data_IF_301406786243
#
_entry.id   IF_301406786243
#
_cell.length_a   1.000
_cell.length_b   1.000
_cell.length_c   1.000
_cell.angle_alpha   90.00
_cell.angle_beta   90.00
_cell.angle_gamma   90.00
#
_symmetry.space_group_name_H-M   'P 1'
#
loop_
_entity.id
_entity.type
_entity.pdbx_description
1 polymer ?
#
# COMPACT_ATOMS: atom_id res chain seq x y z
N UNK A 1 7.76 -3.86 -17.87
CA UNK A 1 7.57 -2.38 -17.58
C UNK A 1 6.44 -2.48 -16.02
N UNK A 2 6.95 -1.74 -15.46
CA UNK A 2 6.06 -1.69 -14.05
C UNK A 2 4.61 -0.92 -14.46
N UNK A 3 3.80 -1.77 -14.18
CA UNK A 3 2.28 -0.98 -13.77
C UNK A 3 1.69 -1.27 -12.45
N UNK A 4 0.73 -0.94 -12.55
CA UNK A 4 -0.57 -0.69 -11.37
C UNK A 4 -1.58 -0.92 -11.90
N UNK A 5 -2.06 -1.70 -11.10
CA UNK A 5 -3.79 -1.93 -11.58
C UNK A 5 -4.38 -2.90 -10.32
N UNK A 6 -5.55 -2.95 -10.59
CA UNK A 6 -6.92 -3.62 -9.80
C UNK A 6 -6.00 -5.38 -9.76
N UNK A 7 -5.94 -6.06 -8.57
CA UNK A 7 -5.99 -7.48 -8.49
C UNK A 7 -6.93 -8.19 -8.69
N UNK A 8 -7.07 -9.15 -9.32
CA UNK A 8 -7.82 -10.80 -9.19
C UNK A 8 -7.79 -11.05 -8.06
N UNK A 9 -9.22 -12.18 -7.34
CA UNK A 9 -9.19 -12.70 -6.44
C UNK A 9 -8.19 -13.91 -6.75
N UNK A 10 -7.75 -14.49 -7.83
CA UNK A 10 -6.63 -15.43 -8.22
C UNK A 10 -5.35 -15.08 -7.38
N UNK A 11 -5.32 -13.62 -7.37
CA UNK A 11 -3.82 -12.63 -7.16
C UNK A 11 -3.73 -12.97 -5.62
N UNK A 12 -4.48 -12.67 -4.77
CA UNK A 12 -4.64 -12.46 -3.11
C UNK A 12 -3.56 -13.53 -2.35
N UNK A 13 -3.45 -14.76 -3.18
CA UNK A 13 -2.14 -15.22 -2.35
C UNK A 13 -1.23 -14.74 -2.35
N UNK A 14 -1.22 -14.47 -3.71
CA UNK A 14 0.71 -13.96 -4.15
C UNK A 14 0.52 -12.38 -3.34
N UNK A 15 -0.17 -11.37 -3.15
CA UNK A 15 -0.20 -10.10 -2.31
C UNK A 15 0.17 -10.93 -0.64
N UNK A 16 -0.79 -11.38 0.02
CA UNK A 16 -0.96 -12.14 0.86
C UNK A 16 0.78 -12.69 1.66
N UNK A 17 0.92 -13.63 0.47
CA UNK A 17 2.46 -13.72 0.91
C UNK A 17 3.51 -12.68 0.86
N UNK A 18 4.09 -11.25 0.19
CA UNK A 18 4.50 -10.07 -0.43
C UNK A 18 4.23 -9.31 1.47
N UNK A 19 2.64 -9.12 1.72
CA UNK A 19 2.63 -8.21 2.75
C UNK A 19 2.95 -9.11 4.03
N UNK A 20 3.13 -10.99 4.34
CA UNK A 20 3.70 -11.51 5.34
C UNK A 20 4.76 -10.99 5.24
N UNK A 21 5.79 -11.66 4.23
CA UNK A 21 7.42 -11.31 3.80
C UNK A 21 7.63 -9.78 4.48
N UNK A 22 6.69 -8.88 4.47
CA UNK A 22 6.93 -7.48 5.02
C UNK A 22 7.02 -7.28 6.51
N UNK A 23 6.72 -8.55 6.98
CA UNK A 23 5.67 -8.51 8.38
C UNK A 23 4.43 -7.84 8.93
N UNK A 24 3.71 -7.67 7.73
CA UNK A 24 2.12 -6.96 7.20
C UNK A 24 1.74 -8.33 8.01
N UNK A 25 0.97 -8.52 8.56
CA UNK A 25 -0.33 -9.44 8.83
C UNK A 25 -1.59 -8.88 8.96
N UNK A 26 -2.10 -9.28 7.77
CA UNK A 26 -3.64 -8.77 7.51
C UNK A 26 -5.10 -10.05 8.11
N UNK A 27 -6.05 -9.71 8.39
CA UNK A 27 -6.73 -10.52 9.09
C UNK A 27 -7.31 -11.17 7.34
N UNK A 28 -7.72 -12.77 7.62
CA UNK A 28 -8.24 -13.28 7.18
C UNK A 28 -9.85 -12.75 6.30
N UNK A 29 -9.77 -12.58 5.22
CA UNK A 29 -11.29 -11.85 3.89
C UNK A 29 -10.78 -10.20 4.07
N UNK A 30 -10.09 -9.78 4.50
CA UNK A 30 -9.13 -8.13 4.27
C UNK A 30 -9.41 -7.85 2.51
N UNK A 31 -8.48 -8.63 2.13
CA UNK A 31 -8.54 -8.65 1.10
C UNK A 31 -10.04 -9.07 -0.27
N UNK A 32 -10.51 -9.55 0.20
CA UNK A 32 -11.55 -9.85 -0.28
C UNK A 32 -12.79 -8.52 0.05
N UNK A 33 -12.95 -8.15 1.18
CA UNK A 33 -13.61 -7.03 1.63
C UNK A 33 -13.25 -5.86 1.00
N UNK A 34 -11.82 -5.53 0.68
CA UNK A 34 -11.58 -4.49 0.08
C UNK A 34 -10.91 -4.16 -0.94
N UNK A 35 -10.39 -3.14 -1.56
CA UNK A 35 -10.01 -2.77 -2.97
C UNK A 35 -8.50 -3.12 -2.72
N UNK A 36 -7.94 -3.90 -3.42
CA UNK A 36 -6.72 -4.74 -3.84
C UNK A 36 -5.83 -3.68 -5.17
N UNK A 37 -4.98 -3.61 -5.06
CA UNK A 37 -3.68 -2.97 -6.47
C UNK A 37 -2.83 -3.80 -6.13
N UNK A 38 -2.65 -3.88 -6.80
CA UNK A 38 -0.88 -4.71 -7.12
C UNK A 38 -0.05 -3.89 -8.35
N UNK A 39 1.32 -4.33 -7.82
CA UNK A 39 2.49 -3.22 -8.70
C UNK A 39 2.98 -4.63 -9.62
N UNK A 40 2.85 -4.72 -10.72
CA UNK A 40 3.38 -6.14 -11.31
C UNK A 40 4.16 -5.42 -12.91
N UNK A 41 5.39 -6.53 -12.73
CA UNK A 41 6.18 -6.58 -13.96
C UNK A 41 5.52 -7.53 -15.14
N UNK A 42 5.38 -7.31 -15.78
CA UNK A 42 4.42 -8.05 -17.05
C UNK A 42 3.95 -9.08 -15.94
N UNK A 43 3.76 -10.27 -15.97
CA UNK A 43 3.06 -11.56 -14.89
C UNK A 43 3.51 -11.49 -13.62
N UNK A 44 4.45 -10.85 -13.21
CA UNK A 44 5.10 -11.28 -11.74
C UNK A 44 4.47 -9.44 -11.02
N UNK A 45 4.38 -10.32 -9.99
CA UNK A 45 3.37 -9.55 -8.59
C UNK A 45 4.91 -9.25 -7.57
N UNK A 46 4.64 -7.63 -7.75
CA UNK A 46 6.33 -7.28 -7.34
C UNK A 46 5.48 -6.44 -5.75
N UNK A 47 4.75 -5.84 -6.04
CA UNK A 47 4.10 -5.50 -4.45
C UNK A 47 2.32 -5.43 -4.36
N UNK A 48 1.93 -5.20 -3.50
CA UNK A 48 0.26 -4.92 -3.41
C UNK A 48 0.22 -3.72 -2.09
N UNK A 49 -0.79 -3.31 -2.19
CA UNK A 49 -1.89 -2.20 -1.39
C UNK A 49 -3.17 -2.65 -1.27
N UNK A 50 -3.52 -2.74 0.20
CA UNK A 50 -5.31 -2.72 0.71
C UNK A 50 -5.55 -1.51 0.94
N UNK A 51 -6.90 -1.02 0.12
CA UNK A 51 -7.44 -0.14 0.84
C UNK A 51 -9.14 -0.46 1.31
N UNK A 52 -9.54 0.15 2.62
CA UNK A 52 -11.01 -0.01 3.10
C UNK A 52 -11.70 1.42 3.14
N UNK A 53 -12.61 1.24 2.34
CA UNK A 53 -12.33 2.97 2.32
C UNK A 53 -11.51 3.82 1.98
N UNK A 54 -11.19 4.95 2.71
CA UNK A 54 -9.83 5.78 2.40
C UNK A 54 -8.83 4.89 3.39
N UNK A 55 -8.89 4.26 4.18
CA UNK A 55 -7.83 3.79 4.99
C UNK A 55 -6.78 2.74 4.06
N UNK A 56 -5.45 2.68 4.03
CA UNK A 56 -4.82 2.33 3.42
C UNK A 56 -4.29 1.26 4.89
N UNK A 57 -4.59 0.12 4.49
CA UNK A 57 -4.94 -1.66 5.85
C UNK A 57 -3.31 -1.85 5.83
N UNK A 58 -2.82 -2.22 4.47
CA UNK A 58 -1.67 -2.66 4.36
C UNK A 58 -1.04 -1.85 2.89
N UNK A 59 0.20 -1.78 2.75
CA UNK A 59 1.69 -1.52 1.29
C UNK A 59 2.49 -2.49 1.74
N UNK A 60 3.06 -3.03 0.52
CA UNK A 60 4.14 -3.85 0.90
C UNK A 60 4.92 -4.00 -0.73
N UNK A 61 5.59 -3.87 -0.81
CA UNK A 61 6.93 -4.21 -2.24
C UNK A 61 7.94 -5.24 -2.03
N UNK A 62 8.27 -6.49 -2.17
CA UNK A 62 9.20 -7.46 -2.27
C UNK A 62 10.47 -6.50 -2.14
N UNK A 63 11.22 -7.51 -0.96
CA UNK A 63 12.62 -7.49 -0.82
C UNK A 63 13.51 -7.11 -2.09
N UNK A 64 14.65 -6.68 -1.91
CA UNK A 64 15.72 -6.11 -2.99
C UNK A 64 14.25 -5.25 -4.07
N UNK A 65 13.53 -4.79 -4.40
CA UNK A 65 12.99 -3.91 -5.40
C UNK A 65 12.01 -2.75 -4.77
N UNK A 66 12.82 -2.51 -3.18
CA UNK A 66 12.78 -1.20 -2.50
C UNK A 66 13.37 0.42 -3.57
N UNK A 67 12.86 1.47 -3.18
CA UNK A 67 14.23 2.39 -4.03
C UNK A 67 13.41 2.88 -5.27
N UNK A 68 12.67 1.57 -5.98
CA UNK A 68 12.58 1.67 -7.24
C UNK A 68 10.55 2.44 -7.90
N UNK A 69 10.57 3.33 -7.03
CA UNK A 69 9.14 3.71 -7.21
C UNK A 69 7.83 3.13 -7.00
N UNK A 70 7.85 1.95 -6.77
CA UNK A 70 6.91 1.11 -6.37
C UNK A 70 5.60 1.37 -5.41
N UNK A 71 5.88 1.79 -4.03
CA UNK A 71 5.50 1.96 -3.43
C UNK A 71 4.93 3.07 -4.02
N UNK A 72 5.42 4.20 -4.06
CA UNK A 72 4.70 5.66 -4.87
C UNK A 72 3.93 5.34 -5.71
N UNK A 73 4.20 4.64 -6.52
CA UNK A 73 3.10 4.19 -7.81
C UNK A 73 2.00 3.39 -7.42
N UNK A 74 1.96 2.97 -6.15
CA UNK A 74 1.16 2.04 -5.56
C UNK A 74 0.17 3.15 -4.83
N UNK A 75 0.94 4.07 -3.86
CA UNK A 75 -0.11 5.21 -3.50
C UNK A 75 -0.50 6.83 -4.15
N UNK A 76 0.36 6.71 -5.05
CA UNK A 76 -0.77 7.85 -6.13
C UNK A 76 -1.74 6.87 -7.16
N UNK A 77 -1.86 5.97 -7.23
CA UNK A 77 -2.59 4.90 -7.90
C UNK A 77 -3.97 5.06 -6.71
N UNK A 78 -3.54 4.91 -5.59
CA UNK A 78 -4.88 4.35 -4.75
C UNK A 78 -5.46 6.05 -5.05
N UNK A 79 -4.89 7.14 -4.75
CA UNK A 79 -4.97 8.70 -4.85
C UNK A 79 -5.88 8.57 -6.06
N UNK A 80 -5.47 8.49 -7.00
CA UNK A 80 -6.69 8.80 -7.79
C UNK A 80 -7.69 8.41 -8.31
N UNK A 81 -8.13 7.34 -7.38
CA UNK A 81 -9.29 6.59 -6.94
C UNK A 81 -10.28 6.82 -5.44
N UNK A 82 -9.35 7.80 -5.09
CA UNK A 82 -10.34 8.31 -3.44
C UNK A 82 -9.91 9.48 -3.32
N UNK A 83 -10.57 10.77 -3.20
CA UNK A 83 -10.67 11.80 -2.68
C UNK A 83 -9.75 12.09 -1.16
N UNK A 84 -9.45 11.28 -0.78
CA UNK A 84 -8.44 10.79 0.76
C UNK A 84 -8.22 10.07 0.57
N UNK A 85 -6.82 10.13 1.28
CA UNK A 85 -6.44 8.25 1.83
C UNK A 85 -5.91 8.64 3.34
N UNK A 86 -6.17 7.69 4.09
CA UNK A 86 -5.26 7.65 5.23
C UNK A 86 -4.40 6.47 5.32
N UNK A 87 -3.47 6.44 6.51
CA UNK A 87 -2.60 5.08 6.86
C UNK A 87 -2.19 5.42 7.92
N UNK A 88 -2.16 4.41 8.51
CA UNK A 88 -1.00 4.23 10.23
C UNK A 88 0.17 3.29 9.64
N UNK A 89 1.33 4.05 10.16
CA UNK A 89 2.62 3.14 10.02
C UNK A 89 3.53 3.59 11.08
N UNK A 90 4.57 2.83 10.99
CA UNK A 90 5.49 2.82 12.24
C UNK A 90 6.80 4.09 11.47
N UNK A 91 6.75 4.55 12.89
CA UNK A 91 8.10 6.11 12.33
C UNK A 91 8.67 6.20 11.40
N UNK A 92 9.22 4.76 11.60
CA UNK A 92 10.21 4.33 10.50
C UNK A 92 9.98 4.60 9.07
N UNK A 93 9.03 4.45 8.60
CA UNK A 93 8.65 5.03 7.68
C UNK A 93 8.22 6.01 7.23
N UNK A 94 8.00 7.28 8.16
CA UNK A 94 7.89 8.42 7.84
C UNK A 94 8.37 9.46 6.68
N UNK A 95 9.64 8.77 6.27
CA UNK A 95 10.30 9.87 5.43
C UNK A 95 9.36 9.44 3.93
N UNK A 96 8.85 7.85 3.34
CA UNK A 96 8.32 7.61 2.34
C UNK A 96 6.69 8.44 2.43
N UNK A 97 5.90 8.38 3.63
CA UNK A 97 4.62 9.23 3.81
C UNK A 97 4.78 10.62 3.27
N UNK A 98 6.01 11.40 4.16
CA UNK A 98 6.21 12.56 3.91
C UNK A 98 6.54 13.19 2.60
N UNK A 99 7.53 12.49 2.15
CA UNK A 99 7.88 12.60 0.22
C UNK A 99 6.40 12.73 -0.77
N UNK A 100 5.27 12.21 -0.60
CA UNK A 100 3.93 11.76 -1.01
C UNK A 100 3.21 12.88 -0.55
N UNK A 101 3.65 13.53 0.26
CA UNK A 101 2.83 14.81 0.67
C UNK A 101 0.99 14.48 1.82
N UNK A 102 1.88 13.32 2.50
CA UNK A 102 0.78 13.23 3.79
C UNK A 102 1.07 13.76 4.89
N UNK A 103 0.13 14.86 4.94
CA UNK A 103 0.09 15.22 6.53
C UNK A 103 -0.06 14.55 7.96
N UNK A 104 1.34 14.40 8.87
CA UNK A 104 1.87 13.08 9.60
C UNK A 104 1.39 13.58 10.70
N UNK A 105 0.69 12.80 11.63
CA UNK A 105 1.11 13.09 12.95
C UNK A 105 1.37 11.28 13.88
N UNK A 106 2.14 11.71 14.59
CA UNK A 106 2.88 10.49 15.29
C UNK A 106 2.71 10.49 16.70
N UNK A 107 2.33 9.51 17.60
CA UNK A 107 1.76 9.16 18.82
C UNK A 107 1.96 8.18 19.26
N UNK A 108 2.64 7.52 20.25
CA UNK A 108 3.28 6.44 21.22
C UNK A 108 3.48 5.72 20.04
N UNK A 109 4.48 6.21 19.72
CA UNK A 109 5.53 4.75 18.64
C UNK A 109 4.55 4.74 17.37
N UNK A 110 2.98 5.23 17.38
CA UNK A 110 2.66 5.19 15.58
C UNK A 110 2.61 6.60 14.98
N UNK A 111 2.20 6.73 13.38
CA UNK A 111 2.31 7.74 12.80
C UNK A 111 1.08 7.32 12.24
N UNK A 112 0.17 8.14 12.11
CA UNK A 112 -0.73 8.61 10.80
C UNK A 112 -1.03 9.49 10.15
N UNK A 113 -0.88 9.72 8.53
CA UNK A 113 -0.79 10.19 8.36
C UNK A 113 -2.13 10.31 7.15
N UNK A 114 -2.24 11.39 7.08
CA UNK A 114 -3.52 12.19 5.74
C UNK A 114 -3.02 12.09 4.57
N UNK A 115 -3.57 11.95 3.13
CA UNK A 115 -3.70 12.61 2.17
C UNK A 115 -5.13 13.13 1.12
N UNK A 116 -5.02 14.15 1.30
CA UNK A 116 -6.42 14.87 0.26
C UNK A 116 -5.97 14.42 -1.31
N UNK A 117 -6.50 13.62 -1.82
CA UNK A 117 -6.14 13.84 -3.34
C UNK A 117 -7.41 15.13 -3.94
N UNK A 118 -6.33 16.29 -4.33
CA UNK A 118 -6.88 17.63 -4.70
C UNK A 118 -7.27 17.02 -6.76
#
# INVERSE_FOLDING_TARGET
MTTVRSATPGEYPAVRSILNAAMLTVPSGLLARGSVLVACDDDRILGGLVLVGDSIEAVAVRPGRRGQGLGTALIERAAARRPRLRAGFDPSVRPFYDSLGFDITCDDGRCEGVLDAG
#
